data_IF_742123825898
#
_entry.id   IF_742123825898
#
_cell.length_a   1.000
_cell.length_b   1.000
_cell.length_c   1.000
_cell.angle_alpha   90.00
_cell.angle_beta   90.00
_cell.angle_gamma   90.00
#
_symmetry.space_group_name_H-M   'P 1'
#
loop_
_entity.id
_entity.type
_entity.pdbx_description
1 polymer ?
#
# COMPACT_ATOMS: atom_id res chain seq x y z
N UNK A 1 8.65 7.24 -16.41
CA UNK A 1 8.05 8.13 -16.07
C UNK A 1 6.66 7.52 -15.79
N UNK A 2 5.90 7.82 -14.58
CA UNK A 2 4.48 7.21 -14.45
C UNK A 2 3.43 8.60 -14.18
N UNK A 3 3.56 9.25 -15.53
CA UNK A 3 2.56 10.23 -15.51
C UNK A 3 1.82 10.08 -16.84
N UNK A 4 1.06 9.36 -16.66
CA UNK A 4 -0.26 9.19 -18.20
C UNK A 4 -1.04 10.03 -18.44
N UNK A 5 -1.55 11.12 -17.85
CA UNK A 5 -2.13 12.10 -18.36
C UNK A 5 -1.76 13.13 -18.16
N UNK A 6 -0.85 14.15 -19.27
CA UNK A 6 -0.46 15.16 -19.19
C UNK A 6 -1.46 16.35 -19.27
N UNK A 7 -1.46 17.81 -18.33
CA UNK A 7 -1.77 18.92 -17.91
C UNK A 7 -1.08 19.75 -18.54
N UNK A 8 -2.13 20.79 -19.12
CA UNK A 8 -1.38 21.38 -19.77
C UNK A 8 -1.25 23.53 -19.46
N UNK A 9 -0.67 24.29 -19.14
CA UNK A 9 -0.40 25.03 -17.71
C UNK A 9 -1.60 26.14 -17.56
N UNK A 10 -2.67 25.99 -18.99
CA UNK A 10 -3.62 26.57 -18.37
C UNK A 10 -5.07 26.06 -18.06
N UNK A 11 -4.65 24.52 -18.18
CA UNK A 11 -5.64 23.66 -17.04
C UNK A 11 -5.50 23.57 -15.66
N UNK A 12 -4.23 23.50 -15.47
CA UNK A 12 -3.84 23.60 -14.02
C UNK A 12 -4.34 24.96 -13.57
N UNK A 13 -3.78 26.00 -14.18
CA UNK A 13 -3.89 27.61 -13.43
C UNK A 13 -5.49 27.83 -13.42
N UNK A 14 -6.72 27.36 -14.50
CA UNK A 14 -7.72 27.34 -14.06
C UNK A 14 -7.93 26.03 -13.19
N UNK A 15 -7.58 24.91 -12.82
CA UNK A 15 -8.05 24.43 -11.72
C UNK A 15 -7.89 25.09 -10.22
N UNK A 16 -6.39 26.07 -10.24
CA UNK A 16 -5.97 26.19 -8.91
C UNK A 16 -6.60 27.58 -8.60
N UNK A 17 -7.18 28.20 -9.66
CA UNK A 17 -7.99 29.38 -9.60
C UNK A 17 -9.58 29.17 -8.51
N UNK A 18 -9.79 27.67 -8.05
CA UNK A 18 -10.42 27.51 -7.41
C UNK A 18 -10.37 27.28 -5.87
N UNK A 19 -9.21 26.87 -5.49
CA UNK A 19 -8.33 27.16 -4.55
C UNK A 19 -8.20 28.31 -3.58
N UNK A 20 -7.90 28.34 -2.53
CA UNK A 20 -7.03 29.21 -1.91
C UNK A 20 -5.84 28.97 -1.45
N UNK A 21 -5.01 28.50 -2.19
CA UNK A 21 -3.90 28.12 -1.88
C UNK A 21 -2.19 28.76 -2.64
N UNK A 22 -3.06 30.52 -2.68
CA UNK A 22 -1.72 31.22 -2.85
C UNK A 22 -1.65 31.17 -4.97
N UNK A 23 -0.53 31.26 -5.80
CA UNK A 23 -0.73 31.55 -7.21
C UNK A 23 0.38 29.94 -7.37
N UNK A 24 0.93 29.69 -8.93
CA UNK A 24 1.04 28.58 -9.54
C UNK A 24 2.48 29.13 -9.19
N UNK A 25 3.45 28.74 -8.60
CA UNK A 25 5.03 28.99 -9.06
C UNK A 25 5.75 28.20 -10.70
N UNK A 26 5.22 26.57 -10.53
CA UNK A 26 6.04 25.93 -10.80
C UNK A 26 5.10 24.23 -10.48
N UNK A 27 5.29 23.48 -11.47
CA UNK A 27 4.53 22.35 -11.30
C UNK A 27 5.01 20.92 -12.32
N UNK A 28 5.80 20.18 -11.93
CA UNK A 28 6.36 18.65 -11.94
C UNK A 28 5.76 17.21 -12.54
N UNK A 29 5.73 16.48 -13.15
CA UNK A 29 5.25 15.15 -12.70
C UNK A 29 6.14 14.05 -11.99
N UNK A 30 5.44 13.42 -11.27
CA UNK A 30 6.07 12.55 -10.23
C UNK A 30 6.22 11.70 -10.89
N UNK A 31 7.38 10.92 -11.03
CA UNK A 31 7.68 10.04 -12.13
C UNK A 31 7.47 8.28 -11.48
N UNK A 32 7.42 8.11 -10.06
CA UNK A 32 7.56 7.50 -9.04
C UNK A 32 5.59 7.09 -8.98
N UNK A 33 5.31 5.82 -8.70
CA UNK A 33 3.73 5.25 -8.52
C UNK A 33 3.53 4.57 -10.27
N UNK A 34 2.37 3.61 -10.00
CA UNK A 34 2.02 3.10 -10.81
C UNK A 34 0.26 3.12 -11.37
N UNK A 35 -0.33 3.53 -10.06
CA UNK A 35 -1.69 3.79 -10.65
C UNK A 35 -2.25 4.66 -10.98
N UNK A 36 -1.71 6.21 -10.68
CA UNK A 36 -2.04 7.72 -10.75
C UNK A 36 -0.87 8.12 -11.21
N UNK A 37 -1.55 9.49 -12.16
CA UNK A 37 -0.54 10.51 -12.63
C UNK A 37 -0.54 11.64 -11.40
N UNK A 38 0.80 11.61 -10.96
CA UNK A 38 1.05 12.52 -9.90
C UNK A 38 1.43 13.95 -10.11
N UNK A 39 1.79 14.85 -9.71
CA UNK A 39 2.33 16.14 -9.53
C UNK A 39 2.52 16.67 -8.84
N UNK A 40 3.31 17.44 -8.34
CA UNK A 40 4.48 18.47 -7.11
C UNK A 40 3.52 19.50 -7.95
N UNK A 41 2.81 20.46 -7.25
CA UNK A 41 2.60 21.65 -7.59
C UNK A 41 3.16 22.84 -6.73
N UNK A 42 3.82 23.57 -6.68
CA UNK A 42 4.42 24.84 -5.90
C UNK A 42 3.92 26.04 -6.17
N UNK A 43 2.89 26.26 -5.19
CA UNK A 43 2.37 27.31 -5.18
C UNK A 43 3.31 28.67 -4.26
N UNK A 44 2.70 29.73 -3.78
CA UNK A 44 3.14 31.23 -3.27
C UNK A 44 3.06 30.83 -1.44
N UNK A 45 2.34 29.84 -1.10
CA UNK A 45 1.96 29.48 -0.02
C UNK A 45 2.46 28.21 0.09
N UNK A 46 2.33 26.94 -0.21
CA UNK A 46 2.92 25.81 -0.26
C UNK A 46 3.00 24.73 -1.45
N UNK A 47 3.84 23.64 -0.66
CA UNK A 47 3.71 22.39 -2.04
C UNK A 47 2.31 21.64 -1.52
N UNK A 48 2.03 21.13 -2.57
CA UNK A 48 0.88 20.40 -2.81
C UNK A 48 1.62 18.94 -3.76
N UNK A 49 0.56 17.43 -3.61
CA UNK A 49 0.70 17.05 -4.94
C UNK A 49 -1.17 17.43 -5.49
N UNK A 50 -1.00 17.05 -6.71
CA UNK A 50 -2.17 17.05 -7.66
C UNK A 50 -2.05 15.30 -7.91
N UNK A 51 -3.31 14.67 -7.91
CA UNK A 51 -3.12 13.55 -8.28
C UNK A 51 -4.28 13.23 -9.11
N UNK A 52 -4.37 12.84 -10.38
CA UNK A 52 -5.29 12.54 -11.62
C UNK A 52 -5.34 10.72 -11.58
N UNK A 53 -6.83 10.69 -11.00
CA UNK A 53 -7.25 9.15 -10.99
C UNK A 53 -7.24 8.65 -12.12
N UNK A 54 -6.63 7.61 -12.83
CA UNK A 54 -6.47 6.46 -13.43
C UNK A 54 -7.41 5.40 -13.89
N UNK A 55 -7.45 4.67 -14.86
CA UNK A 55 -8.63 4.22 -15.47
C UNK A 55 -8.63 2.88 -14.10
N UNK A 56 -7.40 2.76 -13.51
CA UNK A 56 -7.23 1.82 -12.95
C UNK A 56 -7.89 1.51 -10.87
N UNK A 57 -8.13 2.88 -11.01
CA UNK A 57 -9.11 3.55 -9.44
C UNK A 57 -10.71 3.38 -10.25
N UNK A 58 -11.37 3.27 -9.15
CA UNK A 58 -12.88 3.10 -9.48
C UNK A 58 -13.28 4.56 -8.34
N UNK A 59 -13.93 5.35 -9.51
CA UNK A 59 -14.15 6.34 -9.23
C UNK A 59 -15.46 6.53 -7.85
N UNK A 60 -15.86 5.15 -7.83
CA UNK A 60 -17.16 5.14 -6.96
C UNK A 60 -16.31 4.58 -5.02
N UNK A 61 -15.01 4.40 -5.32
CA UNK A 61 -13.96 4.21 -4.30
C UNK A 61 -13.46 5.79 -3.74
N UNK A 62 -13.68 6.72 -4.32
CA UNK A 62 -12.69 7.93 -4.05
C UNK A 62 -13.49 8.62 -2.64
N UNK A 63 -14.73 8.77 -2.48
CA UNK A 63 -15.19 8.91 -1.20
C UNK A 63 -14.69 8.33 -0.04
N UNK A 64 -14.20 7.06 -0.15
CA UNK A 64 -13.74 5.95 1.13
C UNK A 64 -12.35 6.57 1.06
N UNK A 65 -11.48 6.39 -0.06
CA UNK A 65 -10.30 7.10 0.21
C UNK A 65 -9.75 8.39 0.72
N UNK A 66 -10.17 9.64 0.47
CA UNK A 66 -10.37 10.84 0.45
C UNK A 66 -11.15 10.50 2.34
N UNK A 67 -12.26 10.17 2.62
CA UNK A 67 -13.03 10.51 3.68
C UNK A 67 -11.30 9.79 4.90
N UNK A 68 -11.12 8.61 4.44
CA UNK A 68 -9.73 8.16 5.29
C UNK A 68 -8.72 9.15 6.01
N UNK A 69 -8.18 9.47 4.34
CA UNK A 69 -7.54 10.67 4.66
C UNK A 69 -7.65 11.62 5.53
N UNK A 70 -8.98 11.85 5.49
CA UNK A 70 -9.53 13.28 5.91
C UNK A 70 -9.43 12.69 7.98
N UNK A 71 -10.33 11.62 7.47
CA UNK A 71 -10.37 11.09 9.17
C UNK A 71 -9.18 10.85 9.87
N UNK A 72 -8.35 10.37 9.43
CA UNK A 72 -6.93 9.69 10.15
C UNK A 72 -6.14 11.05 10.47
N UNK A 73 -5.79 11.89 9.37
CA UNK A 73 -5.23 13.48 9.41
C UNK A 73 -5.87 13.97 10.84
N UNK A 74 -7.14 14.33 10.79
CA UNK A 74 -8.01 15.00 11.85
C UNK A 74 -7.52 14.53 13.42
N UNK A 75 -7.01 13.09 13.19
CA UNK A 75 -6.88 12.36 14.37
C UNK A 75 -5.44 12.39 14.49
N UNK A 76 -4.33 13.31 14.15
CA UNK A 76 -2.92 13.35 14.13
C UNK A 76 -2.33 11.94 13.62
N UNK A 77 -2.67 11.35 12.52
CA UNK A 77 -1.80 10.80 12.02
C UNK A 77 -1.10 11.27 10.72
N UNK A 78 0.16 11.28 10.76
CA UNK A 78 0.75 11.72 9.43
C UNK A 78 0.96 11.17 8.10
N UNK A 79 -0.32 12.10 7.05
CA UNK A 79 -0.51 11.39 6.23
C UNK A 79 -0.89 12.51 5.76
N UNK A 80 -0.92 12.58 3.95
CA UNK A 80 -1.50 13.65 3.38
C UNK A 80 -3.12 14.18 4.13
N UNK A 81 -3.28 15.11 3.72
CA UNK A 81 -4.24 15.89 3.72
C UNK A 81 -4.88 16.50 2.77
N UNK A 82 -6.46 15.59 2.37
CA UNK A 82 -7.24 16.43 1.41
C UNK A 82 -7.44 17.89 1.37
N UNK A 83 -7.18 18.75 0.23
CA UNK A 83 -7.43 20.09 0.31
C UNK A 83 -8.55 20.47 -0.27
N UNK A 84 -9.58 21.00 0.06
CA UNK A 84 -11.16 21.44 -0.30
C UNK A 84 -10.65 23.05 -1.28
N UNK A 85 -11.74 23.03 -2.19
CA UNK A 85 -11.63 24.31 -2.64
C UNK A 85 -12.72 25.08 -2.06
N UNK A 86 -12.84 26.58 -2.70
CA UNK A 86 -13.74 27.61 -1.93
C UNK A 86 -14.89 27.01 -1.90
N UNK A 87 -15.44 26.13 -2.47
CA UNK A 87 -16.52 25.43 -2.40
C UNK A 87 -16.95 24.68 -1.29
N UNK A 88 -15.83 24.12 -1.00
CA UNK A 88 -15.64 22.81 0.43
C UNK A 88 -15.91 21.30 -0.77
N UNK A 89 -15.47 21.52 -1.86
CA UNK A 89 -15.29 20.24 -2.95
C UNK A 89 -13.68 20.06 -3.08
N UNK A 90 -13.71 18.05 -2.66
CA UNK A 90 -12.25 17.86 -2.70
C UNK A 90 -12.11 17.57 -4.36
N UNK A 91 -13.08 16.38 -4.63
CA UNK A 91 -12.87 15.87 -6.12
C UNK A 91 -13.44 16.92 -6.82
N UNK A 92 -12.51 17.29 -8.11
CA UNK A 92 -12.23 18.30 -9.18
C UNK A 92 -12.42 17.00 -10.76
N UNK A 93 -12.40 17.88 -11.39
CA UNK A 93 -11.65 17.30 -12.29
C UNK A 93 -10.49 18.25 -13.51
N UNK A 94 -9.80 17.80 -14.09
CA UNK A 94 -8.58 18.18 -14.46
C UNK A 94 -7.89 17.34 -15.62
N UNK A 95 -7.72 17.95 -16.67
CA UNK A 95 -7.27 17.31 -17.84
C UNK A 95 -8.75 16.00 -18.60
N UNK A 96 -9.24 16.16 -18.27
CA UNK A 96 -10.67 15.10 -18.83
C UNK A 96 -10.52 13.76 -17.43
N UNK A 97 -10.12 14.03 -16.01
CA UNK A 97 -10.21 13.23 -14.97
C UNK A 97 -10.35 13.28 -13.70
N UNK A 98 -11.01 12.48 -13.10
CA UNK A 98 -11.06 12.80 -11.75
C UNK A 98 -9.38 13.14 -11.05
N UNK A 99 -9.87 14.27 -10.30
CA UNK A 99 -8.35 14.74 -9.29
C UNK A 99 -8.67 15.30 -7.67
N UNK A 100 -7.92 15.02 -7.52
CA UNK A 100 -7.69 15.93 -5.58
C UNK A 100 -6.53 16.36 -5.61
N UNK A 101 -6.25 17.42 -4.88
CA UNK A 101 -5.33 17.94 -4.39
C UNK A 101 -4.82 17.65 -2.65
N UNK A 102 -3.94 17.00 -2.60
CA UNK A 102 -3.51 16.94 -1.42
C UNK A 102 -2.45 17.56 -0.67
N UNK A 103 -1.82 17.81 0.55
CA UNK A 103 -0.71 18.25 1.45
C UNK A 103 0.16 17.82 1.04
N UNK A 104 1.35 18.04 0.51
CA UNK A 104 2.57 17.65 0.61
C UNK A 104 3.11 17.27 1.93
N UNK A 105 4.16 16.13 1.80
CA UNK A 105 4.74 15.52 2.75
C UNK A 105 5.90 15.80 3.01
N UNK A 106 7.06 16.49 3.84
CA UNK A 106 8.33 16.75 3.63
C UNK A 106 9.03 15.04 3.87
N UNK A 107 9.65 14.57 3.05
CA UNK A 107 10.64 13.26 3.70
C UNK A 107 11.46 12.70 1.93
N UNK A 108 11.63 11.56 2.23
CA UNK A 108 12.30 10.15 1.53
C UNK A 108 11.93 8.87 1.71
N UNK A 109 11.48 8.06 1.38
CA UNK A 109 11.40 6.51 1.05
C UNK A 109 12.78 6.37 1.38
N UNK A 110 12.80 4.85 1.68
CA UNK A 110 14.00 4.20 2.59
C UNK A 110 13.83 2.35 1.62
N UNK A 111 14.60 1.95 0.40
CA UNK A 111 14.46 1.03 0.17
C UNK A 111 14.54 0.05 0.97
N UNK A 112 15.76 0.06 1.79
CA UNK A 112 16.13 -1.12 2.92
C UNK A 112 16.51 -0.42 4.01
N UNK A 113 15.38 0.13 4.67
CA UNK A 113 15.15 0.96 6.27
C UNK A 113 16.12 -0.25 7.05
N UNK A 114 16.50 1.12 7.94
CA UNK A 114 17.26 0.44 8.87
C UNK A 114 16.10 0.00 10.45
N UNK A 115 16.46 -0.21 11.25
CA UNK A 115 15.61 -0.43 13.12
C UNK A 115 14.89 0.66 13.49
N UNK A 116 15.80 1.71 13.10
CA UNK A 116 14.87 2.86 13.72
C UNK A 116 13.62 3.14 13.05
N UNK A 117 13.96 3.30 11.49
CA UNK A 117 12.61 3.02 10.85
C UNK A 117 11.67 2.26 10.57
N UNK A 118 12.15 0.71 11.13
CA UNK A 118 11.47 -0.21 11.05
C UNK A 118 10.24 0.13 12.43
N UNK A 119 10.77 0.39 13.41
CA UNK A 119 9.86 0.33 14.83
C UNK A 119 8.78 2.03 14.45
N UNK A 120 9.25 3.06 13.51
CA UNK A 120 8.66 3.84 13.43
C UNK A 120 7.49 3.84 12.72
N UNK A 121 7.48 2.83 11.55
CA UNK A 121 6.44 2.53 10.80
C UNK A 121 5.49 1.47 11.72
N UNK A 122 6.52 0.77 12.32
CA UNK A 122 5.35 -0.75 13.37
C UNK A 122 4.54 0.10 14.03
N UNK A 123 4.98 1.00 14.80
CA UNK A 123 3.74 2.11 15.88
C UNK A 123 2.91 3.19 14.83
N UNK A 124 3.73 3.57 13.33
CA UNK A 124 2.63 4.34 12.92
C UNK A 124 1.51 3.29 12.37
N UNK A 125 1.71 1.86 11.75
CA UNK A 125 0.63 1.29 11.04
C UNK A 125 -0.31 0.90 12.88
N UNK A 126 -0.34 0.37 13.99
CA UNK A 126 -0.76 0.51 14.87
C UNK A 126 -1.70 1.48 15.31
N UNK A 127 -1.41 3.09 15.16
CA UNK A 127 -1.96 3.69 15.14
C UNK A 127 -2.90 4.36 13.86
N UNK A 128 -2.57 3.88 13.10
CA UNK A 128 -3.02 3.18 11.52
C UNK A 128 -4.69 3.27 12.20
N UNK A 129 -4.58 1.74 12.56
CA UNK A 129 -5.51 0.66 13.51
C UNK A 129 -6.50 1.42 14.36
N UNK A 130 -5.74 1.77 14.81
CA UNK A 130 -6.35 2.70 16.43
C UNK A 130 -7.26 4.13 15.48
N UNK A 131 -6.54 4.99 15.20
CA UNK A 131 -7.64 5.89 14.75
C UNK A 131 -8.80 5.99 13.43
N UNK A 132 -8.41 4.63 12.99
CA UNK A 132 -9.43 4.61 11.97
C UNK A 132 -10.75 3.67 12.51
N UNK A 133 -10.17 3.48 13.87
CA UNK A 133 -11.87 2.07 14.06
C UNK A 133 -13.48 2.44 14.42
N UNK A 134 -13.50 4.34 14.54
CA UNK A 134 -14.65 4.86 14.49
C UNK A 134 -15.08 5.56 12.81
N UNK A 135 -14.05 5.21 12.02
CA UNK A 135 -14.56 5.50 10.24
C UNK A 135 -15.57 4.60 9.78
N UNK A 136 -16.33 5.04 9.18
CA UNK A 136 -17.84 4.56 8.84
C UNK A 136 -17.94 4.14 7.59
N UNK A 137 -17.27 4.63 6.16
CA UNK A 137 -17.51 4.50 5.05
C UNK A 137 -16.69 3.00 5.17
N UNK A 138 -17.87 2.21 4.30
CA UNK A 138 -16.70 0.84 4.16
C UNK A 138 -16.20 0.47 2.72
N UNK A 139 -15.30 -0.46 2.63
CA UNK A 139 -15.25 -0.93 1.46
C UNK A 139 -13.93 -1.78 1.57
N UNK A 140 -14.81 -3.06 0.47
CA UNK A 140 -14.09 -4.40 1.10
C UNK A 140 -12.97 -4.48 0.23
N UNK A 141 -12.09 -5.13 0.89
CA UNK A 141 -10.66 -6.24 0.38
C UNK A 141 -11.03 -6.52 -0.96
N UNK A 142 -11.10 -6.13 -1.99
CA UNK A 142 -10.98 -6.22 -3.67
C UNK A 142 -9.83 -7.31 -4.58
N UNK A 143 -8.53 -7.31 -3.16
CA UNK A 143 -7.64 -8.20 -3.26
C UNK A 143 -7.53 -9.06 -2.23
N UNK A 144 -8.06 -9.65 -1.32
CA UNK A 144 -8.46 -10.35 -0.26
C UNK A 144 -8.32 -12.09 -0.98
N UNK A 145 -8.56 -12.90 0.25
CA UNK A 145 -8.48 -14.88 -0.27
C UNK A 145 -9.42 -14.99 -0.96
N UNK A 146 -10.84 -14.41 -1.05
CA UNK A 146 -11.82 -14.64 -2.42
C UNK A 146 -11.46 -14.29 -3.94
N UNK A 147 -10.91 -13.49 -4.43
CA UNK A 147 -9.99 -13.01 -5.03
C UNK A 147 -8.83 -13.73 -6.26
N UNK A 148 -8.06 -14.60 -4.85
CA UNK A 148 -6.90 -15.26 -5.36
C UNK A 148 -6.89 -16.25 -6.47
N UNK A 149 -8.07 -17.25 -6.40
CA UNK A 149 -8.29 -18.35 -6.72
C UNK A 149 -8.54 -18.08 -8.32
N UNK A 150 -9.59 -16.69 -8.65
CA UNK A 150 -10.13 -16.24 -9.67
C UNK A 150 -9.02 -15.95 -10.17
N UNK A 151 -7.81 -14.80 -9.61
CA UNK A 151 -6.73 -14.29 -10.23
C UNK A 151 -5.60 -15.33 -10.81
N UNK A 152 -5.77 -16.71 -10.24
CA UNK A 152 -4.86 -17.35 -10.55
C UNK A 152 -4.84 -17.87 -11.93
N UNK A 153 -6.51 -18.54 -11.69
CA UNK A 153 -7.13 -18.93 -13.08
C UNK A 153 -7.06 -18.12 -13.98
N UNK A 154 -6.99 -16.60 -14.33
CA UNK A 154 -7.09 -15.82 -15.34
C UNK A 154 -5.59 -15.86 -15.88
N UNK A 155 -4.87 -16.41 -15.02
CA UNK A 155 -3.25 -16.67 -15.50
C UNK A 155 -3.05 -17.89 -16.53
N UNK A 156 -3.51 -17.52 -17.99
CA UNK A 156 -3.30 -18.85 -18.91
C UNK A 156 -1.74 -18.37 -19.58
N UNK A 157 -2.02 -19.32 -20.44
CA UNK A 157 -0.75 -19.69 -21.88
C UNK A 157 0.80 -19.98 -20.92
N UNK A 158 1.69 -19.95 -21.48
CA UNK A 158 3.07 -19.83 -21.55
C UNK A 158 3.62 -18.62 -20.18
N UNK A 159 4.70 -19.20 -19.11
CA UNK A 159 5.19 -17.71 -18.57
C UNK A 159 6.78 -17.51 -18.66
N UNK A 160 6.96 -16.70 -19.64
CA UNK A 160 7.97 -16.55 -20.52
C UNK A 160 8.94 -16.39 -18.69
N UNK A 161 10.36 -16.98 -19.71
CA UNK A 161 11.02 -16.92 -18.11
C UNK A 161 11.05 -17.15 -17.14
N UNK A 162 10.28 -18.22 -16.48
CA UNK A 162 9.56 -18.58 -14.93
C UNK A 162 9.08 -19.73 -14.93
N UNK A 163 9.86 -20.84 -13.72
CA UNK A 163 9.90 -22.20 -13.80
C UNK A 163 8.33 -22.56 -14.45
N UNK A 164 8.22 -23.64 -15.24
CA UNK A 164 6.88 -24.18 -16.02
C UNK A 164 6.19 -24.57 -14.90
N UNK A 165 6.45 -25.33 -13.91
CA UNK A 165 5.43 -25.67 -12.67
C UNK A 165 4.82 -24.51 -11.45
N UNK A 166 5.50 -23.47 -11.67
CA UNK A 166 4.71 -22.43 -11.33
C UNK A 166 4.05 -21.90 -10.80
N UNK A 167 2.80 -22.24 -11.89
CA UNK A 167 1.35 -22.06 -11.66
C UNK A 167 0.51 -23.62 -10.55
N UNK A 168 1.19 -24.37 -10.73
CA UNK A 168 0.83 -25.75 -10.17
C UNK A 168 1.04 -25.98 -8.96
N UNK A 169 2.67 -25.07 -8.28
CA UNK A 169 3.07 -25.12 -7.06
C UNK A 169 2.25 -23.73 -6.25
N UNK A 170 1.87 -22.77 -7.25
CA UNK A 170 0.54 -21.78 -6.78
C UNK A 170 -0.03 -22.02 -6.17
N UNK A 171 -0.73 -23.22 -7.07
CA UNK A 171 -2.26 -23.71 -6.75
C UNK A 171 -2.60 -24.05 -5.84
N UNK A 172 -1.51 -25.65 -5.83
CA UNK A 172 -1.14 -26.36 -4.39
C UNK A 172 -1.22 -25.60 -3.12
N UNK A 173 0.03 -24.54 -2.92
CA UNK A 173 -0.28 -23.57 -1.83
C UNK A 173 -1.66 -23.09 -1.86
N UNK A 174 -1.84 -22.35 -2.37
CA UNK A 174 -3.04 -21.13 -2.64
C UNK A 174 -4.21 -22.30 -1.92
N UNK A 175 -4.56 -23.82 -2.73
CA UNK A 175 -5.48 -24.62 -1.54
C UNK A 175 -4.90 -24.82 0.06
N UNK A 176 -3.83 -24.59 0.29
CA UNK A 176 -3.44 -25.09 1.28
C UNK A 176 -3.93 -23.71 2.45
N UNK A 177 -3.57 -22.96 1.96
CA UNK A 177 -3.98 -20.81 2.43
C UNK A 177 -5.37 -21.33 3.10
N UNK A 178 -6.13 -21.20 1.56
CA UNK A 178 -7.80 -21.09 1.83
C UNK A 178 -8.39 -22.17 2.30
N UNK A 179 -7.80 -23.16 2.56
CA UNK A 179 -8.53 -24.18 3.50
C UNK A 179 -8.18 -23.80 5.09
N UNK A 180 -7.23 -22.92 5.26
CA UNK A 180 -6.79 -22.43 6.94
C UNK A 180 -7.18 -21.49 7.23
N UNK A 181 -7.66 -20.53 6.34
CA UNK A 181 -7.56 -18.92 6.41
C UNK A 181 -8.84 -18.56 7.36
N UNK A 182 -8.04 -17.92 8.61
CA UNK A 182 -8.59 -17.31 9.83
C UNK A 182 -9.86 -16.87 9.11
N UNK A 183 -10.94 -16.76 9.78
CA UNK A 183 -12.07 -16.11 9.69
C UNK A 183 -12.79 -15.03 10.71
N UNK A 184 -12.37 -15.71 12.22
CA UNK A 184 -12.36 -15.17 13.41
C UNK A 184 -11.58 -14.05 14.02
N UNK A 185 -10.58 -13.26 13.25
CA UNK A 185 -9.55 -12.47 13.72
C UNK A 185 -10.19 -11.17 14.22
N UNK A 186 -9.90 -9.99 14.52
CA UNK A 186 -9.74 -8.63 14.84
C UNK A 186 -9.88 -7.77 13.47
N UNK A 187 -10.75 -7.61 13.36
CA UNK A 187 -11.26 -6.70 11.70
C UNK A 187 -11.56 -5.09 11.77
N UNK A 188 -10.93 -4.57 10.92
CA UNK A 188 -10.89 -2.93 10.87
C UNK A 188 -10.38 -2.39 9.87
N UNK A 189 -10.39 -0.75 9.66
CA UNK A 189 -9.54 -0.20 8.09
C UNK A 189 -8.36 -0.69 8.24
N UNK A 190 -7.50 -1.30 6.95
CA UNK A 190 -5.75 -1.31 6.97
C UNK A 190 -5.69 -0.71 5.67
N UNK A 191 -3.92 -0.32 5.77
CA UNK A 191 -3.47 0.23 4.53
C UNK A 191 -3.10 -0.54 3.43
N UNK A 192 -3.34 -2.09 3.43
CA UNK A 192 -2.86 -3.40 2.68
C UNK A 192 -1.87 -3.00 1.94
N UNK A 193 -1.01 -1.69 1.66
CA UNK A 193 0.19 -1.48 0.77
C UNK A 193 0.92 -0.64 1.35
N UNK A 194 1.53 -1.08 2.61
CA UNK A 194 2.05 -0.43 3.52
C UNK A 194 3.98 -0.60 3.08
N UNK A 195 4.10 -0.30 1.92
CA UNK A 195 5.74 -0.76 1.32
C UNK A 195 6.60 0.07 1.94
N UNK A 196 7.67 0.21 1.82
CA UNK A 196 9.28 1.02 2.32
C UNK A 196 8.64 2.31 1.52
N UNK A 197 8.43 2.35 0.38
CA UNK A 197 8.40 3.51 -0.41
C UNK A 197 7.08 4.40 -0.51
N UNK A 198 6.05 3.77 0.60
CA UNK A 198 4.82 4.16 1.25
C UNK A 198 4.85 5.14 2.44
N UNK A 199 6.58 5.10 2.79
CA UNK A 199 6.36 5.47 3.93
C UNK A 199 7.91 7.02 3.83
N UNK A 200 7.54 7.78 4.19
CA UNK A 200 8.02 9.37 3.83
C UNK A 200 9.28 9.29 5.52
N UNK A 201 10.59 9.88 5.20
CA UNK A 201 11.40 9.94 6.70
C UNK A 201 11.84 10.71 6.26
N UNK A 202 12.21 11.98 7.40
CA UNK A 202 13.47 12.92 7.33
C UNK A 202 14.55 12.43 8.67
N UNK A 203 15.47 11.82 8.19
CA UNK A 203 16.23 10.91 9.08
C UNK A 203 15.61 9.92 9.25
N UNK A 204 15.42 9.60 10.70
CA UNK A 204 14.61 8.32 11.28
C UNK A 204 13.27 8.42 11.94
N UNK A 205 12.93 9.86 11.59
CA UNK A 205 11.83 10.36 11.90
C UNK A 205 10.48 10.22 10.61
N UNK A 206 9.58 9.30 10.97
CA UNK A 206 8.54 8.85 9.71
C UNK A 206 7.61 10.69 9.78
N UNK A 207 7.46 11.27 8.89
CA UNK A 207 6.85 12.20 8.05
C UNK A 207 5.50 11.75 7.91
N UNK A 208 5.53 11.20 7.28
CA UNK A 208 3.85 10.26 7.06
C UNK A 208 3.59 8.74 5.94
N UNK A 209 2.63 8.47 5.85
CA UNK A 209 2.50 7.39 5.75
C UNK A 209 1.75 7.96 4.16
N UNK A 210 1.77 7.41 2.75
CA UNK A 210 0.94 7.61 1.54
C UNK A 210 0.55 6.59 0.80
N UNK A 211 -0.23 6.76 -0.02
CA UNK A 211 -0.47 5.95 -0.72
C UNK A 211 -2.10 4.76 -0.60
N UNK A 212 -3.06 5.37 -0.04
CA UNK A 212 -3.85 4.98 0.74
C UNK A 212 -5.48 4.07 -0.33
N UNK A 213 -4.99 3.70 -2.06
CA UNK A 213 -5.27 3.07 -2.96
C UNK A 213 -6.06 1.69 -2.97
N UNK A 214 -5.39 1.11 -1.71
CA UNK A 214 -5.63 -0.29 -1.13
C UNK A 214 -6.14 0.01 -0.14
N UNK A 215 -6.44 0.82 0.99
CA UNK A 215 -7.29 0.57 1.78
C UNK A 215 -8.27 -0.05 1.92
N UNK A 216 -8.79 -0.68 2.41
CA UNK A 216 -10.19 -1.13 2.77
C UNK A 216 -10.51 -2.04 3.89
N UNK A 217 -11.32 -2.65 4.35
CA UNK A 217 -11.82 -3.50 6.27
C UNK A 217 -11.26 -4.64 5.98
N UNK A 218 -10.73 -4.93 6.84
CA UNK A 218 -10.07 -6.76 6.40
C UNK A 218 -9.39 -6.70 7.82
N UNK A 219 -8.59 -7.83 7.89
CA UNK A 219 -7.82 -8.84 9.37
C UNK A 219 -6.95 -7.81 9.63
N UNK A 220 -6.97 -6.98 10.95
CA UNK A 220 -5.66 -5.59 11.03
C UNK A 220 -4.56 -6.62 11.13
N UNK A 221 -4.25 -7.95 11.61
CA UNK A 221 -3.21 -8.84 11.75
C UNK A 221 -2.56 -9.07 10.15
N UNK A 222 -3.73 -8.80 9.06
CA UNK A 222 -3.14 -9.19 7.44
C UNK A 222 -2.41 -7.89 7.13
N UNK A 223 -2.89 -6.85 7.65
CA UNK A 223 -1.85 -5.60 7.37
C UNK A 223 -0.38 -5.46 8.02
N UNK A 224 -0.07 -5.60 8.63
CA UNK A 224 0.97 -6.64 9.88
C UNK A 224 2.00 -7.46 8.85
N UNK A 225 0.94 -8.62 7.98
CA UNK A 225 1.79 -10.13 7.08
C UNK A 225 2.31 -8.93 6.13
N UNK A 226 1.59 -8.03 5.36
CA UNK A 226 1.66 -7.20 4.31
C UNK A 226 3.26 -6.39 4.99
N UNK A 227 3.35 -5.64 6.13
CA UNK A 227 4.24 -4.85 5.83
C UNK A 227 5.56 -5.90 6.68
N UNK A 228 5.53 -6.87 7.00
CA UNK A 228 6.63 -7.84 7.21
C UNK A 228 7.32 -8.42 6.00
N UNK A 229 5.93 -9.16 4.74
CA UNK A 229 6.58 -8.98 3.69
C UNK A 229 7.46 -7.76 2.97
N UNK A 230 6.78 -6.77 3.27
CA UNK A 230 7.90 -6.08 2.70
C UNK A 230 8.95 -5.05 3.17
N UNK A 231 8.74 -5.26 4.49
CA UNK A 231 9.71 -4.69 5.63
C UNK A 231 11.52 -5.51 5.94
N UNK A 232 11.11 -6.43 6.03
CA UNK A 232 11.45 -7.85 6.54
C UNK A 232 12.05 -8.83 5.99
N UNK A 233 12.64 -8.36 4.61
CA UNK A 233 13.10 -8.98 3.77
C UNK A 233 14.97 -8.43 3.34
N UNK A 234 16.15 -8.59 3.46
CA UNK A 234 16.80 -8.27 3.35
C UNK A 234 17.24 -8.22 1.34
N UNK A 235 18.45 -7.57 0.51
CA UNK A 235 18.51 -7.71 -0.42
C UNK A 235 18.97 -9.34 -1.37
N UNK A 236 19.38 -10.04 -0.54
CA UNK A 236 19.29 -11.57 -0.43
C UNK A 236 18.65 -12.34 -0.29
N UNK A 237 17.31 -12.16 -0.46
CA UNK A 237 15.94 -12.29 0.08
C UNK A 237 15.68 -13.27 1.01
N UNK A 238 17.01 -13.07 1.85
CA UNK A 238 16.42 -13.66 2.79
C UNK A 238 15.86 -12.97 4.59
N UNK A 239 15.01 -13.40 5.08
CA UNK A 239 14.06 -13.10 6.06
C UNK A 239 14.93 -12.44 7.69
N UNK A 240 14.85 -11.03 7.76
CA UNK A 240 15.40 -10.72 8.80
C UNK A 240 14.69 -9.97 9.82
N UNK A 241 14.54 -10.80 10.68
CA UNK A 241 14.03 -11.47 12.09
C UNK A 241 14.08 -10.30 12.99
N UNK A 242 15.41 -9.11 13.06
CA UNK A 242 15.42 -8.28 14.37
C UNK A 242 14.54 -7.18 13.11
N UNK A 243 14.41 -6.94 11.62
CA UNK A 243 13.34 -5.87 11.87
C UNK A 243 11.89 -6.47 11.82
N UNK A 244 11.98 -7.59 11.87
CA UNK A 244 10.69 -7.88 12.37
C UNK A 244 10.32 -7.81 13.73
N UNK A 245 11.02 -8.30 14.61
CA UNK A 245 10.96 -8.27 16.01
C UNK A 245 10.46 -6.92 16.39
N UNK A 246 11.04 -5.97 15.65
CA UNK A 246 11.50 -4.70 16.12
C UNK A 246 10.10 -4.01 15.61
N UNK A 247 9.11 -4.03 14.70
CA UNK A 247 8.30 -3.61 14.08
C UNK A 247 7.30 -4.12 14.87
N UNK A 248 7.20 -5.41 15.16
CA UNK A 248 5.94 -5.89 16.08
C UNK A 248 6.01 -5.77 17.63
N UNK A 249 7.23 -5.58 17.78
CA UNK A 249 7.21 -4.59 19.48
C UNK A 249 6.99 -3.45 19.43
N UNK A 250 7.35 -2.45 18.23
CA UNK A 250 6.76 -1.39 18.31
C UNK A 250 5.07 -1.18 17.92
N UNK A 251 4.85 -2.04 17.25
CA UNK A 251 3.23 -2.20 17.16
C UNK A 251 2.49 -2.58 18.10
N UNK A 252 2.74 -3.47 18.94
CA UNK A 252 2.27 -4.20 20.17
C UNK A 252 2.19 -2.98 21.45
N UNK A 253 3.22 -2.21 21.57
CA UNK A 253 3.34 -0.54 22.16
C UNK A 253 2.05 -0.06 22.13
N UNK A 254 1.25 0.19 21.10
CA UNK A 254 0.45 0.64 20.68
C UNK A 254 -1.12 0.05 20.82
N UNK A 255 -1.20 -1.42 19.74
CA UNK A 255 -2.06 -2.26 20.09
C UNK A 255 -1.69 -3.50 19.98
N UNK A 256 -1.86 -4.11 21.52
CA UNK A 256 -1.74 -5.87 21.65
C UNK A 256 -2.37 -6.63 20.29
N UNK A 257 -1.16 -7.49 20.59
CA UNK A 257 -1.79 -8.79 18.91
C UNK A 257 -2.96 -9.84 20.28
N UNK A 258 -3.77 -10.39 19.47
CA UNK A 258 -4.32 -11.43 20.71
C UNK A 258 -3.30 -12.26 20.61
N UNK A 259 -3.29 -13.75 20.90
CA UNK A 259 -2.90 -15.04 21.47
C UNK A 259 -3.13 -15.58 19.43
N UNK A 260 -4.90 -15.51 18.99
CA UNK A 260 -5.11 -15.74 17.85
C UNK A 260 -4.39 -14.96 17.02
N UNK A 261 -4.38 -13.90 16.98
CA UNK A 261 -3.28 -12.72 15.62
C UNK A 261 -2.01 -13.29 15.73
N UNK A 262 -1.60 -13.76 16.67
CA UNK A 262 0.20 -14.50 16.94
C UNK A 262 0.64 -15.75 16.11
N UNK A 263 -1.13 -16.60 16.65
CA UNK A 263 -0.90 -17.66 16.13
C UNK A 263 -1.31 -17.96 14.37
N UNK A 264 -2.06 -16.84 13.91
CA UNK A 264 -2.10 -16.77 12.58
C UNK A 264 -0.83 -15.73 11.73
N UNK A 265 -0.40 -15.37 12.36
CA UNK A 265 0.40 -14.20 11.95
C UNK A 265 1.65 -14.99 10.67
N UNK A 266 2.18 -16.11 10.79
CA UNK A 266 2.54 -17.17 9.71
C UNK A 266 1.81 -17.41 8.86
N UNK A 267 0.64 -17.87 9.24
CA UNK A 267 -0.34 -18.20 7.82
C UNK A 267 -0.87 -16.28 7.20
N UNK A 268 -1.14 -15.56 8.09
CA UNK A 268 -1.39 -14.21 7.07
C UNK A 268 -0.19 -13.43 6.44
N UNK A 269 1.10 -14.02 6.94
CA UNK A 269 2.58 -13.59 5.83
C UNK A 269 2.29 -14.31 4.70
N UNK A 270 2.30 -15.86 4.78
CA UNK A 270 2.17 -16.88 4.00
C UNK A 270 1.01 -16.11 2.67
N UNK A 271 -0.39 -15.73 2.96
CA UNK A 271 -1.42 -15.43 2.29
C UNK A 271 -1.27 -13.79 1.61
N UNK A 272 -0.40 -13.03 2.84
CA UNK A 272 -0.17 -11.62 1.57
C UNK A 272 0.87 -12.20 0.59
N UNK A 273 2.33 -12.48 1.42
CA UNK A 273 2.73 -13.07 -0.31
C UNK A 273 2.28 -13.88 -1.26
N UNK A 274 1.34 -14.56 -0.91
CA UNK A 274 0.43 -15.51 -2.62
C UNK A 274 -0.21 -14.00 -3.04
N UNK A 275 -0.69 -13.16 -2.68
CA UNK A 275 -1.38 -11.79 -3.08
C UNK A 275 -0.66 -11.35 -4.08
N UNK A 276 0.71 -10.65 -3.38
CA UNK A 276 1.52 -10.03 -3.70
C UNK A 276 2.30 -10.74 -5.52
N UNK A 277 2.22 -12.25 -4.90
CA UNK A 277 2.63 -12.98 -6.30
C UNK A 277 2.23 -13.17 -7.16
N UNK A 278 0.63 -13.47 -7.03
CA UNK A 278 -0.66 -13.26 -7.74
C UNK A 278 -0.38 -12.58 -8.69
N UNK A 279 -0.66 -11.04 -8.16
CA UNK A 279 -0.95 -10.05 -8.74
C UNK A 279 0.32 -8.97 -9.73
N UNK A 280 1.77 -9.58 -8.80
CA UNK A 280 3.14 -9.60 -10.01
C UNK A 280 3.08 -10.46 -11.35
N UNK A 281 2.47 -11.33 -11.32
CA UNK A 281 2.52 -13.03 -11.81
C UNK A 281 1.52 -12.27 -12.96
N UNK A 282 0.11 -11.76 -13.05
CA UNK A 282 -0.62 -11.11 -14.07
C UNK A 282 -0.16 -10.27 -14.39
N UNK A 283 0.42 -9.26 -13.94
CA UNK A 283 0.82 -8.03 -14.32
C UNK A 283 2.12 -8.35 -15.32
N UNK A 284 3.04 -9.46 -14.62
CA UNK A 284 4.66 -9.91 -15.52
C UNK A 284 3.91 -10.36 -16.94
N UNK A 285 2.93 -11.21 -17.02
CA UNK A 285 1.99 -11.46 -18.27
C UNK A 285 1.35 -10.58 -18.88
N UNK A 286 0.23 -9.49 -18.71
CA UNK A 286 -0.57 -8.71 -19.22
C UNK A 286 0.19 -7.17 -19.81
N UNK A 287 1.06 -7.17 -19.11
CA UNK A 287 2.42 -5.89 -19.47
C UNK A 287 2.26 -5.62 -20.76
N UNK A 288 2.10 -5.54 -21.61
CA UNK A 288 2.60 -5.02 -23.05
C UNK A 288 4.66 -4.59 -22.58
N UNK A 289 4.98 -5.11 -23.93
CA UNK A 289 6.21 -5.01 -24.33
C UNK A 289 6.80 -3.82 -24.31
N UNK A 290 6.55 -2.87 -24.75
CA UNK A 290 6.81 -1.10 -24.63
C UNK A 290 6.01 -0.21 -24.00
N UNK A 291 4.93 -1.16 -23.03
CA UNK A 291 4.73 0.02 -21.23
C UNK A 291 5.84 0.14 -21.03
N UNK A 292 5.66 1.95 -20.62
CA UNK A 292 6.36 2.48 -19.94
C UNK A 292 6.77 2.33 -18.69
N UNK A 293 5.83 1.37 -17.86
CA UNK A 293 6.24 0.92 -16.22
C UNK A 293 6.76 -0.75 -16.75
N UNK A 294 7.62 -1.53 -15.81
CA UNK A 294 7.77 -3.05 -16.41
C UNK A 294 6.96 -3.23 -15.02
N UNK A 295 6.95 -4.22 -15.31
CA UNK A 295 6.03 -5.27 -14.09
C UNK A 295 7.19 -5.65 -13.28
N UNK A 296 6.77 -5.49 -12.21
CA UNK A 296 7.82 -6.22 -10.57
C UNK A 296 7.85 -7.80 -10.96
N UNK A 297 9.11 -8.02 -10.34
CA UNK A 297 9.28 -9.87 -11.14
C UNK A 297 8.53 -10.46 -9.80
N UNK A 298 8.16 -11.40 -10.25
CA UNK A 298 6.38 -11.69 -9.68
C UNK A 298 8.17 -13.13 -8.26
N UNK A 299 8.88 -13.65 -8.92
CA UNK A 299 9.85 -14.27 -8.15
C UNK A 299 10.23 -13.89 -7.13
N UNK A 300 10.18 -12.90 -6.46
CA UNK A 300 10.69 -11.91 -5.38
C UNK A 300 9.77 -12.46 -4.41
N UNK A 301 8.15 -12.75 -4.83
CA UNK A 301 7.56 -13.20 -3.55
C UNK A 301 7.12 -14.46 -3.33
N UNK A 302 7.77 -15.13 -4.85
CA UNK A 302 7.48 -16.40 -5.18
C UNK A 302 8.71 -17.09 -3.63
N UNK A 303 9.53 -16.47 -3.72
CA UNK A 303 10.65 -16.86 -2.63
C UNK A 303 10.41 -16.56 -1.24
N UNK A 304 9.55 -15.61 -1.02
CA UNK A 304 8.67 -15.30 0.37
C UNK A 304 7.67 -15.84 0.71
N UNK A 305 6.73 -16.16 -0.59
CA UNK A 305 6.19 -17.65 0.13
C UNK A 305 6.29 -18.64 0.53
N UNK A 306 7.79 -19.15 -0.21
CA UNK A 306 8.06 -20.64 0.53
C UNK A 306 9.13 -19.98 1.78
N UNK A 307 9.72 -19.00 1.80
CA UNK A 307 10.05 -18.76 3.40
C UNK A 307 8.74 -19.40 4.31
N UNK A 308 8.02 -18.62 4.54
CA UNK A 308 6.51 -18.49 4.80
C UNK A 308 6.00 -19.74 5.04
N UNK A 309 5.95 -20.76 4.12
CA UNK A 309 5.34 -21.85 3.91
C UNK A 309 6.19 -22.90 4.82
N UNK A 310 7.81 -22.14 5.10
CA UNK A 310 8.45 -23.75 6.23
C UNK A 310 8.80 -22.83 7.34
N UNK A 311 8.05 -21.82 7.71
CA UNK A 311 8.02 -20.97 9.27
C UNK A 311 7.55 -21.61 10.18
N UNK A 312 8.51 -22.08 10.74
CA UNK A 312 7.76 -23.34 12.15
C UNK A 312 6.54 -22.60 12.82
N UNK A 313 6.41 -20.94 13.47
CA UNK A 313 5.66 -20.47 13.97
C UNK A 313 5.88 -19.37 14.28
N UNK A 314 5.09 -18.40 15.06
CA UNK A 314 5.44 -17.13 15.44
C UNK A 314 7.19 -17.13 15.70
N UNK A 315 7.31 -17.76 16.34
CA UNK A 315 8.71 -17.40 16.81
C UNK A 315 10.02 -17.38 15.58
N UNK A 316 9.12 -17.47 14.22
CA UNK A 316 10.00 -17.06 13.14
C UNK A 316 9.91 -15.17 12.89
N UNK A 317 9.06 -14.94 13.55
CA UNK A 317 8.94 -13.30 12.95
C UNK A 317 9.95 -12.99 14.42
N UNK A 318 10.07 -13.36 15.16
CA UNK A 318 10.75 -12.96 16.72
C UNK A 318 9.36 -12.07 17.61
N UNK A 319 8.46 -13.34 17.45
CA UNK A 319 7.27 -13.31 18.63
C UNK A 319 7.48 -14.53 19.61
N UNK A 320 8.40 -14.00 20.65
CA UNK A 320 8.71 -14.66 21.86
C UNK A 320 7.23 -14.99 22.62
N UNK A 321 6.84 -15.93 23.10
CA UNK A 321 5.61 -16.49 24.04
C UNK A 321 6.53 -15.79 25.26
#
# INVERSE_FOLDING_TARGET
MAVYTHIEDDELATLLARYDIGELLSFAGIAEGVENSNYLVRTTTAHYILTLYEKRVDEADLPFFIGLMEHLSAKGLQCPVPIQDKTGAILQTCAGRTAAMVSFLDGTSHRFPNREKCAAVGSALAQFHLKSDDFTIMRHNALGPESWAPLLASITGDIPDLPQDIRQNAASQLTDILATWPHALPRGFIHADLFPNNALFVKDKLTGIIDFYFGCHDILAYDLAVLLNSWCFDADSSFNVTKSSTILSAYQEQRLLSDAEKQALPLLCRGAAMRFFLTRLYDWINTPADAVVKPLNPMEYYAKLRFHDTAPGPEAYGLWS
#
